data_IF_183039419595
#
_entry.id   IF_183039419595
#
_cell.length_a   1.000
_cell.length_b   1.000
_cell.length_c   1.000
_cell.angle_alpha   90.00
_cell.angle_beta   90.00
_cell.angle_gamma   90.00
#
_symmetry.space_group_name_H-M   'P 1'
#
loop_
_entity.id
_entity.type
_entity.pdbx_description
1 polymer ?
#
# COMPACT_ATOMS: atom_id res chain seq x y z
N UNK A 1 -19.78 -10.50 -16.20
CA UNK A 1 -19.61 -9.32 -15.22
C UNK A 1 -19.58 -9.76 -13.89
N UNK A 2 -20.27 -10.16 -13.40
CA UNK A 2 -19.88 -10.55 -11.76
C UNK A 2 -18.50 -11.53 -11.56
N UNK A 3 -18.30 -12.08 -12.66
CA UNK A 3 -17.04 -13.21 -11.91
C UNK A 3 -15.38 -11.68 -12.07
N UNK A 4 -15.86 -10.96 -13.03
CA UNK A 4 -14.53 -10.22 -12.90
C UNK A 4 -14.81 -8.89 -11.71
N UNK A 5 -15.48 -8.47 -11.08
CA UNK A 5 -15.72 -8.13 -10.13
C UNK A 5 -15.03 -8.54 -8.91
N UNK A 6 -15.42 -9.98 -9.01
CA UNK A 6 -15.27 -10.81 -7.86
C UNK A 6 -13.52 -10.91 -8.08
N UNK A 7 -12.74 -10.92 -9.10
CA UNK A 7 -11.47 -11.27 -9.37
C UNK A 7 -10.96 -9.63 -8.57
N UNK A 8 -11.46 -8.36 -8.98
CA UNK A 8 -10.99 -7.13 -8.73
C UNK A 8 -10.89 -7.19 -7.13
N UNK A 9 -12.24 -7.31 -7.02
CA UNK A 9 -12.55 -7.58 -5.12
C UNK A 9 -11.42 -8.31 -4.26
N UNK A 10 -11.32 -9.20 -4.84
CA UNK A 10 -10.47 -10.79 -4.34
C UNK A 10 -9.07 -10.10 -4.70
N UNK A 11 -8.54 -9.16 -5.56
CA UNK A 11 -7.25 -8.98 -5.87
C UNK A 11 -6.55 -7.40 -4.64
N UNK A 12 -7.94 -6.87 -4.57
CA UNK A 12 -7.56 -5.76 -3.61
C UNK A 12 -7.64 -6.43 -1.75
N UNK A 13 -8.65 -6.98 -1.62
CA UNK A 13 -7.99 -7.66 -0.59
C UNK A 13 -6.70 -8.18 -0.17
N UNK A 14 -6.52 -8.97 -1.49
CA UNK A 14 -5.69 -9.96 -0.91
C UNK A 14 -4.18 -9.16 -1.10
N UNK A 15 -3.87 -8.13 -2.26
CA UNK A 15 -2.55 -6.79 -1.87
C UNK A 15 -2.66 -5.93 -0.35
N UNK A 16 -4.47 -5.55 -0.15
CA UNK A 16 -4.41 -4.69 0.93
C UNK A 16 -4.04 -5.23 2.05
N UNK A 17 -4.53 -6.88 2.25
CA UNK A 17 -4.40 -7.83 3.53
C UNK A 17 -2.69 -7.78 3.51
N UNK A 18 -2.04 -8.25 2.32
CA UNK A 18 -0.59 -8.46 2.63
C UNK A 18 0.44 -7.46 2.41
N UNK A 19 -0.32 -5.66 2.25
CA UNK A 19 0.36 -5.12 2.61
C UNK A 19 0.25 -5.00 4.48
N UNK A 20 -0.58 -5.03 4.68
CA UNK A 20 -1.01 -4.44 5.99
C UNK A 20 0.26 -5.38 7.06
N UNK A 21 -0.38 -6.84 6.60
CA UNK A 21 0.34 -7.82 7.65
C UNK A 21 2.28 -7.83 7.08
N UNK A 22 2.53 -7.37 6.21
CA UNK A 22 4.14 -6.93 5.97
C UNK A 22 4.85 -5.61 6.50
N UNK A 23 3.72 -4.67 7.03
CA UNK A 23 4.11 -3.99 7.33
C UNK A 23 4.28 -3.86 9.02
N UNK A 24 3.06 -4.27 9.61
CA UNK A 24 3.33 -5.30 10.97
C UNK A 24 4.50 -5.85 11.57
N UNK A 25 4.96 -6.88 10.33
CA UNK A 25 5.84 -7.56 10.40
C UNK A 25 7.38 -6.94 10.35
N UNK A 26 7.41 -5.59 9.42
CA UNK A 26 8.21 -4.80 9.38
C UNK A 26 8.47 -4.05 10.64
N UNK A 27 7.36 -3.36 10.86
CA UNK A 27 7.63 -2.40 12.22
C UNK A 27 8.13 -3.16 13.20
N UNK A 28 7.64 -4.37 13.54
CA UNK A 28 7.53 -5.37 15.12
C UNK A 28 8.95 -6.08 14.94
N UNK A 29 9.86 -6.02 13.41
CA UNK A 29 11.07 -6.80 13.33
C UNK A 29 12.46 -5.54 13.20
N UNK A 30 12.28 -4.32 13.52
CA UNK A 30 13.00 -3.37 13.58
C UNK A 30 14.42 -3.96 14.17
N UNK A 31 15.18 -3.78 13.90
CA UNK A 31 16.18 -4.17 15.02
C UNK A 31 16.65 -2.77 16.03
N UNK A 32 17.42 -3.47 16.91
CA UNK A 32 17.88 -2.37 17.93
C UNK A 32 18.66 -1.02 17.37
N UNK A 33 19.05 -0.29 17.95
CA UNK A 33 19.99 0.78 17.62
C UNK A 33 20.91 0.19 17.30
N UNK A 34 22.18 0.81 16.18
CA UNK A 34 22.98 0.02 15.91
C UNK A 34 24.10 0.35 17.30
N UNK A 35 24.87 -0.44 17.04
CA UNK A 35 25.95 -0.61 18.35
C UNK A 35 27.19 1.17 18.12
N UNK A 36 27.41 1.57 18.64
CA UNK A 36 28.62 2.45 18.78
C UNK A 36 29.62 1.96 18.73
N UNK A 37 30.10 2.33 17.79
CA UNK A 37 32.03 1.49 17.84
C UNK A 37 32.91 3.26 17.73
N UNK A 38 33.41 3.71 18.86
CA UNK A 38 34.26 5.05 18.94
C UNK A 38 35.60 4.78 18.64
N UNK A 39 35.86 5.13 17.01
CA UNK A 39 37.48 5.02 16.66
C UNK A 39 38.18 6.63 17.23
N UNK A 40 39.10 6.73 16.69
CA UNK A 40 39.93 7.86 17.05
C UNK A 40 39.33 9.68 16.76
N UNK A 41 39.12 9.26 15.32
CA UNK A 41 38.30 10.36 14.51
C UNK A 41 36.96 10.26 14.17
N UNK A 42 36.07 9.47 14.10
CA UNK A 42 34.74 9.32 14.17
C UNK A 42 33.71 8.17 15.20
N UNK A 43 32.12 8.50 15.74
CA UNK A 43 32.09 6.98 15.89
C UNK A 43 30.99 6.62 14.66
N UNK A 44 31.45 5.19 14.64
CA UNK A 44 30.49 4.47 13.62
C UNK A 44 29.61 3.66 14.01
N UNK A 45 27.87 3.98 13.86
CA UNK A 45 27.10 2.95 13.85
C UNK A 45 27.13 1.63 13.18
N UNK A 46 27.52 0.28 13.96
CA UNK A 46 27.04 -0.95 13.18
C UNK A 46 25.96 -0.87 13.06
N UNK A 47 24.81 -1.85 12.11
CA UNK A 47 23.71 -1.62 11.89
C UNK A 47 23.82 -3.31 11.68
N UNK A 48 23.04 -4.36 11.95
CA UNK A 48 22.87 -5.17 11.32
C UNK A 48 22.37 -5.38 9.99
N UNK A 49 22.12 -6.46 9.19
CA UNK A 49 21.61 -6.55 8.16
C UNK A 49 20.06 -6.60 8.76
N UNK A 50 19.10 -5.97 8.01
CA UNK A 50 17.93 -5.35 8.15
C UNK A 50 16.98 -5.27 7.37
N UNK A 51 16.37 -6.76 7.59
CA UNK A 51 15.19 -7.69 6.43
C UNK A 51 13.86 -6.21 6.31
N UNK A 52 13.88 -5.48 7.05
CA UNK A 52 12.93 -4.80 7.33
C UNK A 52 12.12 -3.71 5.93
N UNK A 53 13.41 -3.08 5.45
CA UNK A 53 13.35 -2.44 4.87
C UNK A 53 12.90 -3.20 3.67
N UNK A 54 13.13 -4.56 3.32
CA UNK A 54 12.51 -4.89 1.82
C UNK A 54 11.42 -5.06 2.23
N UNK A 55 10.53 -5.97 3.60
CA UNK A 55 9.65 -5.99 4.18
C UNK A 55 9.00 -4.82 3.84
N UNK A 56 8.75 -3.60 4.93
CA UNK A 56 8.45 -2.38 4.66
C UNK A 56 8.51 -2.04 3.15
N UNK A 57 9.08 -2.05 2.10
CA UNK A 57 8.85 -1.91 0.37
C UNK A 57 7.90 -2.25 -0.16
N UNK A 58 8.20 -3.95 0.02
CA UNK A 58 7.13 -4.35 -0.54
C UNK A 58 5.92 -4.82 0.18
N UNK A 59 5.50 -4.28 1.30
CA UNK A 59 3.74 -3.89 1.68
C UNK A 59 3.91 -2.38 1.07
N UNK A 60 4.37 -1.55 1.48
CA UNK A 60 4.06 0.37 -0.04
C UNK A 60 3.95 -0.62 -1.11
N UNK A 61 4.47 -1.51 -2.02
CA UNK A 61 4.43 -1.60 -3.69
C UNK A 61 3.40 -2.26 -3.34
N UNK A 62 2.63 -3.43 -2.31
CA UNK A 62 1.53 -4.05 -2.42
C UNK A 62 0.44 -3.11 -2.31
N UNK A 63 0.88 -2.52 -1.63
CA UNK A 63 -0.63 -1.26 -1.29
C UNK A 63 -0.98 -0.65 -2.15
N UNK A 64 0.13 -0.35 -2.83
CA UNK A 64 -0.24 0.56 -4.14
C UNK A 64 -0.88 -0.09 -5.21
N UNK A 65 -0.81 -1.57 -5.71
CA UNK A 65 -1.25 -2.34 -6.22
C UNK A 65 -2.91 -2.48 -5.78
N UNK A 66 -3.25 -2.70 -4.36
CA UNK A 66 -3.99 -2.56 -4.10
C UNK A 66 -5.08 -1.24 -4.48
N UNK A 67 -4.86 0.24 -3.97
CA UNK A 67 -4.87 1.16 -4.60
C UNK A 67 -5.33 1.11 -6.33
N UNK A 68 -4.33 1.00 -6.82
CA UNK A 68 -4.85 1.00 -8.51
C UNK A 68 -5.71 -0.31 -8.73
N UNK A 69 -6.01 -1.26 -7.86
CA UNK A 69 -7.11 -1.98 -8.38
C UNK A 69 -8.42 -1.05 -8.10
N UNK A 70 -8.62 -1.00 -6.85
CA UNK A 70 -9.52 -0.33 -6.13
C UNK A 70 -10.00 0.86 -6.83
N UNK A 71 -9.01 1.97 -7.64
CA UNK A 71 -9.45 2.50 -8.57
C UNK A 71 -10.12 1.98 -9.63
N UNK A 72 -9.48 1.28 -10.10
CA UNK A 72 -10.38 0.55 -11.65
C UNK A 72 -11.55 0.23 -10.90
N UNK A 73 -12.27 -0.44 -10.09
CA UNK A 73 -12.94 -0.70 -9.69
C UNK A 73 -14.30 -0.02 -9.51
N UNK A 74 -13.76 1.35 -8.96
CA UNK A 74 -14.80 2.34 -8.86
C UNK A 74 -15.40 2.64 -10.21
N UNK A 75 -14.41 2.88 -11.37
CA UNK A 75 -15.05 2.76 -13.26
C UNK A 75 -14.71 1.76 -13.69
N UNK A 76 -15.36 0.87 -13.00
CA UNK A 76 -15.62 -0.42 -13.91
C UNK A 76 -16.59 -0.38 -14.20
N UNK A 77 -17.35 -0.79 -15.69
CA UNK A 77 -18.34 -0.80 -16.34
C UNK A 77 -19.64 -2.09 -15.34
N UNK A 78 -20.53 -1.41 -15.03
CA UNK A 78 -21.75 -2.35 -14.56
C UNK A 78 -22.67 -2.13 -15.76
N UNK A 79 -23.25 -3.61 -16.23
CA UNK A 79 -23.96 -4.00 -17.16
C UNK A 79 -23.69 -3.74 -18.05
N UNK A 80 -22.47 -3.51 -19.00
CA UNK A 80 -21.93 -2.30 -19.77
C UNK A 80 -22.19 -1.37 -20.12
N UNK A 81 -22.41 -0.34 -18.97
CA UNK A 81 -22.74 1.12 -19.06
C UNK A 81 -22.20 1.35 -18.17
N UNK A 82 -20.65 2.56 -18.65
CA UNK A 82 -19.61 3.48 -17.91
C UNK A 82 -20.14 3.77 -17.00
N UNK A 83 -19.03 4.85 -16.29
CA UNK A 83 -19.61 5.30 -15.14
C UNK A 83 -19.69 6.10 -14.74
N UNK A 84 -20.27 7.47 -14.92
CA UNK A 84 -20.19 9.16 -15.17
C UNK A 84 -19.24 9.36 -14.28
N UNK A 85 -17.79 10.19 -15.06
CA UNK A 85 -16.54 10.44 -13.64
C UNK A 85 -17.17 11.87 -13.33
N UNK A 86 -18.41 12.40 -14.29
CA UNK A 86 -18.34 13.95 -14.14
C UNK A 86 -19.37 13.84 -12.72
N UNK A 87 -20.09 12.94 -12.35
CA UNK A 87 -21.13 13.18 -11.68
C UNK A 87 -20.58 12.38 -10.16
N UNK A 88 -19.23 11.75 -10.28
CA UNK A 88 -18.64 11.22 -9.00
C UNK A 88 -18.19 12.79 -8.70
N UNK A 89 -17.22 13.07 -9.32
CA UNK A 89 -16.40 14.51 -9.10
C UNK A 89 -17.45 15.54 -8.54
N UNK A 90 -18.43 15.78 -8.45
CA UNK A 90 -19.82 16.66 -8.18
C UNK A 90 -19.47 16.35 -6.89
N UNK A 91 -19.25 14.91 -6.05
CA UNK A 91 -19.55 14.65 -4.87
C UNK A 91 -18.24 14.93 -4.03
N UNK A 92 -18.48 15.82 -2.87
CA UNK A 92 -17.42 16.45 -1.96
C UNK A 92 -16.71 15.58 -1.26
N UNK A 93 -17.41 14.13 -0.88
CA UNK A 93 -17.18 13.66 -0.46
C UNK A 93 -16.31 12.27 -1.13
N UNK A 94 -16.53 11.94 -2.26
CA UNK A 94 -16.10 11.11 -3.14
C UNK A 94 -14.68 11.31 -3.99
N UNK A 95 -14.37 13.56 -3.87
CA UNK A 95 -13.36 13.43 -3.95
C UNK A 95 -12.16 13.58 -2.98
N UNK A 96 -12.96 13.84 -1.67
CA UNK A 96 -11.88 13.75 -0.44
C UNK A 96 -11.24 12.28 -0.38
N UNK A 97 -12.38 11.88 -0.64
CA UNK A 97 -11.99 9.87 -0.18
C UNK A 97 -10.87 9.38 -1.80
N UNK A 98 -11.24 9.60 -2.87
CA UNK A 98 -10.11 9.69 -3.72
C UNK A 98 -8.49 10.69 -3.50
N UNK A 99 -8.93 11.88 -3.03
CA UNK A 99 -7.93 11.95 -2.62
C UNK A 99 -6.71 12.19 -1.28
N UNK A 100 -7.58 11.20 -0.35
CA UNK A 100 -6.87 10.63 0.38
C UNK A 100 -6.70 9.60 0.06
N UNK A 101 -7.12 8.29 -0.66
CA UNK A 101 -6.47 7.31 -1.33
C UNK A 101 -5.09 7.03 -2.12
N UNK A 102 -5.15 8.72 -2.52
CA UNK A 102 -3.81 8.44 -3.32
C UNK A 102 -2.93 9.31 -2.62
#
# INVERSE_FOLDING_TARGET
MAIRTAHISLAVAAFGALSFVLGVIAENKKPESGIPITRKDAVICMYPSDPTVVLGSLSVVALFLSTCFGLVSIFYPYNGKSVPQEALFQSTALVVFLAIAV
#
